data_IF_171539437711
#
_entry.id   IF_171539437711
#
_cell.length_a   1.000
_cell.length_b   1.000
_cell.length_c   1.000
_cell.angle_alpha   90.00
_cell.angle_beta   90.00
_cell.angle_gamma   90.00
#
_symmetry.space_group_name_H-M   'P 1'
#
loop_
_entity.id
_entity.type
_entity.pdbx_description
1 polymer ?
#
# COMPACT_ATOMS: atom_id res chain seq x y z
N UNK A 1 -7.69 2.94 -1.52
CA UNK A 1 -8.53 4.14 -1.86
C UNK A 1 -9.42 4.04 -3.00
N UNK A 2 -10.84 4.01 -2.54
CA UNK A 2 -11.51 3.29 -3.29
C UNK A 2 -11.96 3.93 -4.63
N UNK A 3 -11.64 5.08 -4.69
CA UNK A 3 -12.14 6.39 -5.55
C UNK A 3 -13.54 6.00 -5.91
N UNK A 4 -14.41 5.26 -4.41
CA UNK A 4 -15.88 6.07 -4.97
C UNK A 4 -16.54 5.77 -3.63
N UNK A 5 -17.46 6.90 -3.00
CA UNK A 5 -18.10 6.48 -1.84
C UNK A 5 -18.94 4.81 -1.59
N UNK A 6 -18.58 5.15 -0.26
CA UNK A 6 -19.06 3.80 0.85
C UNK A 6 -19.96 3.53 0.13
N UNK A 7 -20.84 2.40 0.42
CA UNK A 7 -22.13 1.90 -0.04
C UNK A 7 -22.84 2.40 1.62
N UNK A 8 -24.32 2.56 0.79
CA UNK A 8 -24.94 3.19 2.21
C UNK A 8 -25.08 2.02 3.66
N UNK A 9 -25.05 0.86 3.26
CA UNK A 9 -25.00 -0.16 3.89
C UNK A 9 -23.81 -0.15 5.02
N UNK A 10 -22.53 -0.09 4.17
CA UNK A 10 -21.49 0.27 5.08
C UNK A 10 -21.07 1.43 5.85
N UNK A 11 -21.56 2.63 5.33
CA UNK A 11 -21.49 3.64 5.91
C UNK A 11 -22.57 3.52 7.32
N UNK A 12 -23.74 2.86 7.09
CA UNK A 12 -24.54 2.31 7.89
C UNK A 12 -24.03 1.53 9.41
N UNK A 13 -23.15 0.09 8.98
CA UNK A 13 -23.02 -0.23 9.99
C UNK A 13 -21.64 -0.07 10.25
N UNK A 14 -20.61 0.70 9.84
CA UNK A 14 -19.78 1.76 10.69
C UNK A 14 -20.12 2.84 11.73
N UNK A 15 -21.29 3.22 11.60
CA UNK A 15 -22.02 3.98 12.65
C UNK A 15 -22.61 3.44 13.75
N UNK A 16 -22.91 2.20 13.82
CA UNK A 16 -23.42 1.41 14.64
C UNK A 16 -22.62 0.35 15.22
N UNK A 17 -21.52 0.33 14.78
CA UNK A 17 -20.11 -0.71 15.11
C UNK A 17 -19.46 -0.06 16.02
N UNK A 18 -19.97 -0.76 17.45
CA UNK A 18 -18.89 -0.34 19.02
C UNK A 18 -17.92 -1.17 18.66
N UNK A 19 -16.90 -0.41 18.91
CA UNK A 19 -15.25 -1.19 19.58
C UNK A 19 -15.57 -2.45 20.47
N UNK A 20 -16.24 -3.00 21.27
CA UNK A 20 -16.64 -3.75 21.90
C UNK A 20 -17.32 -4.91 21.32
N UNK A 21 -17.88 -5.13 20.28
CA UNK A 21 -18.56 -5.87 19.72
C UNK A 21 -17.99 -6.26 18.19
N UNK A 22 -16.66 -5.65 18.25
CA UNK A 22 -15.71 -6.12 17.10
C UNK A 22 -15.31 -7.38 17.81
N UNK A 23 -15.37 -8.50 17.17
CA UNK A 23 -14.70 -9.46 16.92
C UNK A 23 -13.08 -9.44 16.83
N UNK A 24 -12.45 -10.28 17.84
CA UNK A 24 -10.80 -10.12 17.29
C UNK A 24 -10.89 -10.68 16.42
N UNK A 25 -9.49 -10.33 15.42
CA UNK A 25 -9.62 -11.15 13.88
C UNK A 25 -8.70 -12.33 14.20
N UNK A 26 -9.23 -13.47 13.51
CA UNK A 26 -8.90 -15.17 14.03
C UNK A 26 -6.96 -14.83 13.93
N UNK A 27 -6.61 -15.56 15.09
CA UNK A 27 -4.99 -15.55 14.79
C UNK A 27 -4.46 -16.10 13.31
N UNK A 28 -3.84 -15.18 13.20
CA UNK A 28 -2.89 -15.22 11.43
C UNK A 28 -1.83 -16.14 11.98
N UNK A 29 -1.44 -16.82 11.76
CA UNK A 29 -0.65 -17.55 11.52
C UNK A 29 1.05 -16.82 11.11
N UNK A 30 2.30 -16.80 11.35
CA UNK A 30 3.31 -15.99 11.32
C UNK A 30 3.71 -16.23 9.43
N UNK A 31 3.58 -17.39 9.51
CA UNK A 31 3.98 -17.99 7.65
C UNK A 31 5.21 -17.95 7.78
N UNK A 32 5.74 -18.40 6.86
CA UNK A 32 7.52 -18.53 6.53
C UNK A 32 7.87 -17.35 6.04
N UNK A 33 9.06 -16.55 6.20
CA UNK A 33 10.07 -15.79 5.74
C UNK A 33 9.58 -15.57 4.27
N UNK A 34 9.93 -16.66 3.95
CA UNK A 34 9.84 -16.95 2.14
C UNK A 34 8.64 -16.56 1.42
N UNK A 35 7.21 -16.44 2.07
CA UNK A 35 5.87 -15.76 1.78
C UNK A 35 6.09 -14.76 1.64
N UNK A 36 7.00 -14.19 2.81
CA UNK A 36 6.74 -12.35 2.84
C UNK A 36 7.12 -12.00 1.26
N UNK A 37 8.60 -12.49 0.59
CA UNK A 37 9.00 -12.52 -0.50
C UNK A 37 7.87 -12.14 -1.73
N UNK A 38 7.04 -13.31 -1.61
CA UNK A 38 6.25 -13.45 -2.60
C UNK A 38 5.07 -12.55 -2.86
N UNK A 39 4.47 -12.60 -1.59
CA UNK A 39 3.26 -12.01 -1.53
C UNK A 39 3.11 -10.38 -1.33
N UNK A 40 4.11 -9.72 -0.76
CA UNK A 40 3.89 -8.39 -0.41
C UNK A 40 4.51 -7.84 -1.91
N UNK A 41 2.99 -6.81 -2.05
CA UNK A 41 3.40 -5.69 -3.13
C UNK A 41 4.76 -4.72 -3.75
N UNK A 42 4.70 -4.39 -1.94
CA UNK A 42 6.05 -3.58 -2.05
C UNK A 42 7.30 -3.93 -2.34
N UNK A 43 7.74 -5.37 -2.12
CA UNK A 43 8.42 -5.77 -2.26
C UNK A 43 8.54 -6.42 -3.95
N UNK A 44 7.28 -6.70 -4.09
CA UNK A 44 7.27 -6.70 -6.01
C UNK A 44 7.64 -6.42 -6.74
N UNK A 45 6.80 -5.01 -6.16
CA UNK A 45 7.36 -3.50 -6.71
C UNK A 45 8.78 -3.28 -6.76
N UNK A 46 9.77 -3.17 -6.08
CA UNK A 46 11.45 -3.18 -6.01
C UNK A 46 11.47 -4.36 -6.91
N UNK A 47 11.17 -5.52 -6.57
CA UNK A 47 11.66 -6.46 -7.40
C UNK A 47 11.40 -5.99 -9.58
N UNK A 48 10.30 -5.92 -9.68
CA UNK A 48 10.03 -5.34 -10.88
C UNK A 48 10.79 -3.71 -11.52
N UNK A 49 10.90 -3.05 -10.36
CA UNK A 49 11.68 -1.98 -10.60
C UNK A 49 13.58 -2.19 -11.21
N UNK A 50 13.94 -3.06 -10.23
CA UNK A 50 15.22 -3.71 -10.42
C UNK A 50 15.59 -4.32 -11.95
N UNK A 51 14.63 -5.53 -12.10
CA UNK A 51 14.12 -5.85 -13.72
C UNK A 51 14.35 -4.85 -15.09
N UNK A 52 13.42 -3.89 -14.52
CA UNK A 52 13.05 -2.84 -15.53
C UNK A 52 14.45 -1.76 -15.70
N UNK A 53 15.31 -2.01 -14.52
CA UNK A 53 16.98 -1.28 -14.55
C UNK A 53 18.18 -2.06 -15.18
N UNK A 54 17.60 -3.12 -15.12
CA UNK A 54 18.48 -4.20 -15.62
C UNK A 54 18.69 -4.13 -17.43
N UNK A 55 17.41 -3.91 -17.91
CA UNK A 55 16.71 -4.14 -19.00
C UNK A 55 17.12 -2.60 -19.63
N UNK A 56 17.38 -1.42 -18.75
CA UNK A 56 17.64 -0.47 -19.40
C UNK A 56 19.20 -0.20 -19.62
N UNK A 57 19.97 -1.07 -19.06
CA UNK A 57 21.62 -1.70 -19.66
C UNK A 57 21.23 -1.99 -21.07
N UNK A 58 20.63 -3.12 -21.50
CA UNK A 58 20.89 -3.40 -22.76
C UNK A 58 19.85 -1.93 -23.45
N UNK A 59 19.23 -1.42 -23.23
CA UNK A 59 18.58 0.02 -24.24
C UNK A 59 19.94 0.57 -24.17
N UNK A 60 20.44 1.06 -23.06
CA UNK A 60 21.96 1.39 -23.39
C UNK A 60 23.11 0.97 -23.87
N UNK A 61 23.13 -0.19 -24.32
CA UNK A 61 23.73 -1.01 -25.41
C UNK A 61 23.54 -0.93 -26.33
N UNK A 62 22.37 -1.06 -26.69
CA UNK A 62 21.87 -0.38 -27.97
C UNK A 62 22.09 0.49 -28.80
N UNK A 63 22.39 1.50 -27.66
CA UNK A 63 22.73 3.28 -28.50
C UNK A 63 23.76 2.84 -29.09
N UNK A 64 24.76 1.81 -29.37
CA UNK A 64 25.78 2.03 -30.17
C UNK A 64 26.03 1.27 -31.39
N UNK A 65 24.26 0.62 -31.33
CA UNK A 65 24.13 0.14 -32.98
C UNK A 65 23.39 1.09 -33.60
N UNK A 66 23.46 0.71 -34.97
CA UNK A 66 22.52 1.46 -35.72
C UNK A 66 21.24 1.43 -35.47
N UNK A 67 20.24 2.87 -35.36
CA UNK A 67 19.30 3.35 -35.32
C UNK A 67 18.63 3.50 -36.74
N UNK A 68 17.11 2.35 -37.21
CA UNK A 68 16.45 2.40 -38.77
C UNK A 68 15.48 3.26 -37.90
N UNK A 69 14.90 4.55 -39.09
CA UNK A 69 13.89 4.86 -38.93
C UNK A 69 12.63 5.14 -39.62
N UNK A 70 11.76 4.55 -39.79
CA UNK A 70 10.65 4.60 -40.83
C UNK A 70 9.75 5.53 -40.93
N UNK A 71 9.65 7.00 -41.87
CA UNK A 71 8.82 7.91 -42.43
C UNK A 71 7.82 7.68 -42.91
N UNK A 72 6.19 7.99 -42.27
CA UNK A 72 5.17 7.99 -43.42
C UNK A 72 4.80 9.31 -43.32
N UNK A 73 3.99 9.98 -44.80
CA UNK A 73 2.97 10.67 -44.18
C UNK A 73 2.24 10.93 -45.40
N UNK A 74 0.85 11.02 -45.17
CA UNK A 74 -0.04 11.00 -45.74
C UNK A 74 -0.98 12.36 -45.62
N UNK A 75 -0.70 13.15 -46.57
CA UNK A 75 -2.13 14.01 -46.26
C UNK A 75 -2.00 15.65 -47.64
N UNK A 76 -2.53 16.54 -47.67
CA UNK A 76 -3.02 17.19 -48.80
C UNK A 76 -1.84 18.17 -48.45
N UNK A 77 -1.21 18.32 -49.77
CA UNK A 77 -0.45 19.77 -49.70
C UNK A 77 -1.07 20.63 -50.86
N UNK A 78 -1.14 22.49 -50.40
CA UNK A 78 -1.44 23.31 -51.52
C UNK A 78 -0.73 24.34 -50.88
N UNK A 79 -0.29 25.54 -52.19
CA UNK A 79 0.13 26.54 -51.97
C UNK A 79 -0.90 27.67 -51.76
N UNK A 80 -2.06 27.55 -51.71
CA UNK A 80 -3.00 28.09 -51.40
C UNK A 80 -3.91 27.43 -50.45
N UNK A 81 -4.70 28.01 -49.54
CA UNK A 81 -5.80 27.14 -48.16
C UNK A 81 -6.99 26.96 -49.29
N UNK A 82 -7.93 27.02 -50.12
CA UNK A 82 -8.72 27.68 -50.79
C UNK A 82 -8.16 26.10 -51.29
N UNK A 83 -7.61 25.62 -51.99
CA UNK A 83 -6.96 24.26 -52.96
C UNK A 83 -7.01 22.81 -52.04
N UNK A 84 -6.39 23.13 -50.54
CA UNK A 84 -6.21 22.07 -49.85
C UNK A 84 -6.79 20.77 -49.77
N UNK A 85 -8.27 20.71 -50.16
CA UNK A 85 -8.90 19.90 -49.92
C UNK A 85 -9.57 19.76 -51.65
N UNK A 86 -8.37 20.13 -52.76
CA UNK A 86 -9.13 19.78 -53.93
C UNK A 86 -8.66 18.15 -54.34
N UNK A 87 -9.26 17.94 -55.21
CA UNK A 87 -8.72 16.47 -55.94
C UNK A 87 -7.36 16.93 -56.48
N UNK A 88 -6.23 15.93 -55.93
CA UNK A 88 -5.16 16.07 -56.77
C UNK A 88 -4.54 16.52 -55.98
N UNK A 89 -4.15 17.32 -54.71
CA UNK A 89 -3.61 17.53 -53.38
C UNK A 89 -3.15 16.76 -52.78
N UNK A 90 -3.69 15.84 -52.11
CA UNK A 90 -3.24 14.53 -51.72
C UNK A 90 -2.41 13.39 -52.28
N UNK A 91 -1.08 13.54 -51.11
CA UNK A 91 0.29 12.89 -51.72
C UNK A 91 0.31 12.04 -50.56
N UNK A 92 1.33 10.88 -50.36
CA UNK A 92 2.09 9.81 -49.53
C UNK A 92 3.37 10.35 -50.00
N UNK A 93 4.18 10.36 -48.61
CA UNK A 93 6.02 10.48 -48.37
C UNK A 93 6.07 9.83 -47.71
N UNK A 94 6.99 8.40 -48.27
CA UNK A 94 7.67 7.43 -47.14
C UNK A 94 9.41 7.47 -47.33
N UNK A 95 9.78 7.48 -46.33
CA UNK A 95 11.25 7.94 -46.00
C UNK A 95 11.86 6.37 -45.31
N UNK A 96 12.22 5.91 -45.79
CA UNK A 96 13.29 4.81 -44.77
C UNK A 96 15.16 5.65 -44.27
N UNK A 97 15.30 5.74 -42.67
CA UNK A 97 16.68 6.45 -42.37
C UNK A 97 17.22 5.63 -41.59
N UNK A 98 18.89 5.43 -41.65
CA UNK A 98 19.51 4.48 -41.04
C UNK A 98 20.57 5.42 -40.13
N UNK A 99 20.62 5.44 -38.95
CA UNK A 99 21.78 6.71 -37.87
C UNK A 99 22.21 5.49 -37.14
N UNK A 100 23.87 6.30 -37.65
CA UNK A 100 24.80 5.01 -36.92
C UNK A 100 25.91 5.79 -36.03
N UNK A 101 25.69 6.11 -34.71
CA UNK A 101 26.66 7.00 -34.27
C UNK A 101 27.73 6.65 -34.39
N UNK A 102 28.90 6.84 -34.95
CA UNK A 102 30.06 6.14 -35.05
C UNK A 102 31.35 7.12 -34.00
N UNK A 103 31.01 8.92 -33.74
CA UNK A 103 31.40 9.49 -32.71
C UNK A 103 30.46 10.27 -31.45
N UNK A 104 29.94 9.80 -30.22
CA UNK A 104 29.26 10.51 -29.30
C UNK A 104 30.21 11.14 -28.22
N UNK A 105 31.56 11.33 -28.46
CA UNK A 105 32.73 12.17 -27.52
C UNK A 105 32.40 11.42 -26.05
N UNK A 106 32.22 10.13 -25.75
CA UNK A 106 31.95 9.41 -24.93
C UNK A 106 30.57 9.78 -24.13
N UNK A 107 29.58 10.15 -24.81
CA UNK A 107 28.13 9.91 -24.21
C UNK A 107 27.40 8.78 -24.33
N UNK A 108 27.57 8.09 -24.94
CA UNK A 108 27.11 6.46 -24.92
C UNK A 108 27.62 5.79 -23.99
N UNK A 109 29.21 5.89 -23.70
CA UNK A 109 29.88 5.10 -22.86
C UNK A 109 29.01 5.68 -21.23
N UNK A 110 29.08 7.14 -21.17
CA UNK A 110 28.61 7.49 -19.53
C UNK A 110 27.41 7.29 -19.82
N UNK A 111 26.20 7.20 -20.78
CA UNK A 111 25.18 6.78 -20.16
C UNK A 111 24.75 4.90 -19.98
N UNK A 112 25.88 3.97 -20.70
CA UNK A 112 26.03 2.96 -19.91
C UNK A 112 26.45 2.73 -18.82
N UNK A 113 26.86 3.63 -18.15
CA UNK A 113 27.96 3.61 -17.05
C UNK A 113 26.68 3.95 -15.73
N UNK A 114 25.90 5.24 -16.33
CA UNK A 114 24.72 5.51 -15.47
C UNK A 114 23.90 4.58 -15.42
N UNK A 115 23.33 4.08 -16.53
CA UNK A 115 22.60 2.69 -16.80
C UNK A 115 22.61 1.38 -15.56
N UNK A 116 24.65 0.78 -15.66
CA UNK A 116 24.29 0.20 -14.68
C UNK A 116 24.53 0.99 -13.19
N UNK A 117 24.97 2.12 -12.72
CA UNK A 117 24.81 2.50 -11.32
C UNK A 117 23.11 2.59 -10.94
N UNK A 118 22.67 2.84 -11.80
CA UNK A 118 21.01 2.88 -11.67
C UNK A 118 20.40 1.48 -11.13
N UNK A 119 20.92 0.61 -11.73
CA UNK A 119 20.77 -1.13 -11.23
C UNK A 119 21.11 -1.35 -9.76
N UNK A 120 22.32 -0.30 -9.78
CA UNK A 120 23.10 -1.28 -7.99
C UNK A 120 21.84 -0.22 -7.36
N UNK A 121 21.82 0.73 -7.78
CA UNK A 121 20.54 1.68 -6.94
C UNK A 121 19.49 0.98 -6.62
N UNK A 122 19.00 0.19 -7.86
CA UNK A 122 17.44 -0.61 -7.67
C UNK A 122 17.86 -2.05 -7.03
N UNK A 123 19.22 -2.30 -6.73
CA UNK A 123 19.24 -3.58 -5.97
C UNK A 123 19.30 -3.51 -4.51
N UNK A 124 19.94 -2.22 -4.07
CA UNK A 124 19.86 -1.81 -2.75
C UNK A 124 18.50 -1.42 -2.32
N UNK A 125 17.57 -0.66 -3.13
CA UNK A 125 16.44 -0.77 -2.98
C UNK A 125 15.68 -1.95 -2.52
N UNK A 126 15.77 -2.84 -3.32
CA UNK A 126 15.03 -3.94 -3.52
C UNK A 126 15.49 -4.77 -1.78
N UNK A 127 16.93 -5.26 -1.61
CA UNK A 127 17.62 -5.52 -0.41
C UNK A 127 16.99 -4.33 1.18
N UNK A 128 16.30 -3.06 0.74
CA UNK A 128 15.78 -2.31 1.87
C UNK A 128 14.43 -2.56 1.81
N UNK A 129 13.33 -2.85 1.19
CA UNK A 129 12.14 -3.86 0.79
C UNK A 129 11.99 -4.77 1.79
N UNK A 130 13.06 -5.96 1.55
CA UNK A 130 13.20 -6.93 1.59
C UNK A 130 13.64 -6.45 3.29
N UNK A 131 14.56 -6.03 3.90
CA UNK A 131 14.42 -5.53 5.49
C UNK A 131 13.69 -4.58 5.89
N UNK A 132 12.76 -3.83 5.82
CA UNK A 132 11.58 -3.32 6.14
C UNK A 132 10.53 -4.21 6.08
N UNK A 133 9.94 -4.84 5.23
CA UNK A 133 9.10 -5.92 5.39
C UNK A 133 9.52 -6.76 6.59
N UNK A 134 10.65 -7.47 6.58
CA UNK A 134 10.98 -8.54 8.01
C UNK A 134 10.92 -7.64 9.71
N UNK A 135 11.16 -6.12 9.51
CA UNK A 135 11.36 -5.68 10.19
C UNK A 135 9.81 -5.27 10.72
N UNK A 136 8.62 -4.79 9.68
CA UNK A 136 7.39 -4.56 10.45
C UNK A 136 6.55 -5.65 10.78
N UNK A 137 7.25 -7.29 10.44
CA UNK A 137 6.52 -8.48 11.15
C UNK A 137 6.76 -8.31 12.42
N UNK A 138 8.19 -8.58 12.39
CA UNK A 138 8.65 -8.19 13.59
C UNK A 138 8.04 -7.48 14.95
N UNK A 139 8.03 -5.80 14.24
CA UNK A 139 7.22 -5.12 15.71
C UNK A 139 5.76 -5.46 15.70
N UNK A 140 5.16 -5.82 14.49
CA UNK A 140 3.71 -6.31 14.86
C UNK A 140 3.58 -7.91 15.78
N UNK A 141 4.93 -8.60 15.55
CA UNK A 141 4.80 -10.04 16.37
C UNK A 141 5.16 -9.58 18.05
N UNK A 142 6.31 -8.74 17.63
CA UNK A 142 6.49 -8.08 19.47
C UNK A 142 4.91 -7.49 20.20
N UNK A 143 4.61 -6.52 19.03
CA UNK A 143 3.61 -5.50 19.86
C UNK A 143 2.06 -6.18 20.01
N UNK A 144 2.35 -7.47 19.31
CA UNK A 144 1.25 -8.25 19.79
C UNK A 144 1.09 -8.84 21.10
N UNK A 145 2.42 -9.40 21.47
CA UNK A 145 2.52 -10.14 22.43
C UNK A 145 2.19 -9.31 23.92
N UNK A 146 2.71 -8.10 23.78
CA UNK A 146 3.07 -6.82 24.52
C UNK A 146 1.57 -5.89 24.84
N UNK A 147 0.85 -5.58 23.64
CA UNK A 147 -0.10 -5.13 24.11
C UNK A 147 -1.11 -5.90 24.42
N UNK A 148 -1.56 -7.60 24.48
CA UNK A 148 -2.02 -8.59 24.99
C UNK A 148 -1.71 -8.35 26.38
N UNK A 149 -0.72 -8.53 26.83
CA UNK A 149 -0.38 -8.25 28.39
C UNK A 149 -1.26 -6.92 28.84
N UNK A 150 -0.44 -5.78 28.08
CA UNK A 150 -1.14 -4.71 28.68
C UNK A 150 -2.84 -4.61 28.63
N UNK A 151 -3.60 -5.03 27.40
CA UNK A 151 -4.66 -5.17 27.46
C UNK A 151 -5.36 -5.96 29.21
N UNK A 152 -4.82 -6.85 29.01
CA UNK A 152 -4.81 -7.98 30.58
C UNK A 152 -4.92 -7.13 31.46
N UNK A 153 -3.92 -6.57 31.76
CA UNK A 153 -3.51 -5.24 33.13
C UNK A 153 -4.36 -4.26 33.20
N UNK A 154 -5.13 -3.22 32.10
CA UNK A 154 -5.49 -2.27 32.00
C UNK A 154 -7.41 -2.59 32.49
N UNK A 155 -7.98 -3.90 31.84
CA UNK A 155 -8.89 -4.46 31.68
C UNK A 155 -8.97 -4.72 33.67
N UNK A 156 -8.32 -5.38 34.11
CA UNK A 156 -7.92 -6.05 35.43
C UNK A 156 -7.99 -4.50 36.31
N UNK A 157 -7.52 -3.24 36.06
CA UNK A 157 -6.97 -2.11 36.70
C UNK A 157 -8.44 -1.57 37.00
N UNK A 158 -9.28 -1.97 35.70
CA UNK A 158 -10.55 -0.95 35.70
C UNK A 158 -11.69 -1.59 36.14
N UNK A 159 -11.65 -2.73 36.41
CA UNK A 159 -12.47 -3.69 37.10
C UNK A 159 -12.22 -3.31 38.56
N UNK A 160 -10.80 -3.04 39.07
CA UNK A 160 -10.64 -2.63 40.70
C UNK A 160 -11.18 -1.35 40.93
N UNK A 161 -10.92 -0.19 40.01
CA UNK A 161 -11.43 0.68 39.84
C UNK A 161 -12.81 1.25 40.01
N UNK A 162 -13.74 0.29 39.17
CA UNK A 162 -15.12 0.04 39.03
C UNK A 162 -15.45 -0.48 40.54
N UNK A 163 -14.84 -1.15 41.17
CA UNK A 163 -15.40 -1.85 42.60
C UNK A 163 -15.39 -0.91 43.56
N UNK A 164 -13.70 0.47 43.40
CA UNK A 164 -14.04 1.22 44.41
C UNK A 164 -14.66 2.62 43.90
N UNK A 165 -15.25 2.91 43.01
CA UNK A 165 -16.34 3.66 42.31
C UNK A 165 -17.70 2.85 43.20
N UNK A 166 -18.05 2.04 43.67
CA UNK A 166 -19.42 1.71 43.66
C UNK A 166 -19.50 1.37 45.58
N UNK A 167 -18.02 1.47 46.20
CA UNK A 167 -17.89 1.00 47.48
C UNK A 167 -18.16 2.47 47.99
N UNK A 168 -16.85 3.59 47.30
CA UNK A 168 -17.53 4.62 47.62
C UNK A 168 -18.56 5.49 47.04
N UNK A 169 -19.28 5.02 46.45
CA UNK A 169 -20.89 5.34 46.01
C UNK A 169 -22.01 4.63 47.30
N UNK A 170 -21.43 3.52 47.68
CA UNK A 170 -22.38 3.15 49.35
C UNK A 170 -22.33 3.73 50.36
N UNK A 171 -20.89 3.61 50.57
CA UNK A 171 -20.35 4.56 51.45
C UNK A 171 -21.24 5.98 51.45
N UNK A 172 -21.18 6.72 50.39
CA UNK A 172 -21.88 8.05 50.40
C UNK A 172 -22.97 7.88 51.00
N UNK A 173 -23.90 7.25 50.02
CA UNK A 173 -25.32 7.01 50.62
C UNK A 173 -25.41 6.21 52.17
N UNK A 174 -24.46 6.13 52.37
CA UNK A 174 -24.73 5.93 53.99
C UNK A 174 -24.02 6.81 54.98
N UNK A 175 -24.13 7.89 54.14
CA UNK A 175 -23.30 9.21 55.07
C UNK A 175 -21.88 8.65 55.86
N UNK A 176 -21.56 7.88 55.31
CA UNK A 176 -19.84 7.48 55.74
C UNK A 176 -18.37 8.07 55.31
N UNK A 177 -19.04 8.76 53.77
CA UNK A 177 -17.83 9.50 53.07
C UNK A 177 -18.56 10.58 52.59
N UNK A 178 -17.40 11.38 52.01
CA UNK A 178 -17.87 12.87 51.35
C UNK A 178 -18.50 12.65 50.22
N UNK A 179 -18.78 13.48 49.25
CA UNK A 179 -18.98 13.85 48.02
C UNK A 179 -17.74 13.73 47.42
N UNK A 180 -16.99 14.61 47.53
CA UNK A 180 -15.74 14.81 47.18
C UNK A 180 -15.31 13.15 46.72
N UNK A 181 -14.88 12.42 47.77
CA UNK A 181 -14.43 10.97 47.95
C UNK A 181 -15.39 10.23 46.76
N UNK A 182 -16.65 9.84 46.57
CA UNK A 182 -17.21 10.10 45.30
C UNK A 182 -16.74 10.27 44.17
N UNK A 183 -16.91 11.78 43.72
CA UNK A 183 -16.27 12.52 42.49
C UNK A 183 -15.10 12.15 42.10
N UNK A 184 -13.86 11.68 43.33
CA UNK A 184 -12.55 11.07 42.90
C UNK A 184 -12.94 9.94 42.36
N UNK A 185 -13.52 8.72 43.20
CA UNK A 185 -13.43 7.52 42.10
C UNK A 185 -14.27 7.81 40.85
N UNK A 186 -15.60 8.46 40.63
CA UNK A 186 -15.87 8.47 39.33
C UNK A 186 -14.63 9.03 38.50
N UNK A 187 -13.89 9.85 38.64
CA UNK A 187 -13.25 10.49 38.08
C UNK A 187 -11.81 10.24 37.11
N UNK A 188 -11.47 9.12 38.67
CA UNK A 188 -10.42 7.83 38.47
C UNK A 188 -10.98 6.81 37.31
N UNK A 189 -12.36 5.91 37.85
CA UNK A 189 -13.04 4.99 36.54
C UNK A 189 -13.27 5.95 35.69
N UNK A 190 -13.52 6.54 35.01
CA UNK A 190 -13.36 7.19 33.74
C UNK A 190 -12.40 7.52 32.52
N UNK A 191 -11.10 7.87 33.61
CA UNK A 191 -10.24 8.23 33.00
C UNK A 191 -9.29 6.34 32.66
N UNK A 192 -9.43 5.48 33.86
CA UNK A 192 -9.29 4.32 33.37
C UNK A 192 -10.47 3.48 32.16
N UNK A 193 -11.28 3.65 32.35
CA UNK A 193 -12.31 3.39 31.30
C UNK A 193 -11.79 3.70 30.11
N UNK A 194 -11.40 5.58 29.64
CA UNK A 194 -10.59 5.82 28.37
C UNK A 194 -9.86 5.46 28.39
N UNK A 195 -8.91 4.92 29.26
CA UNK A 195 -7.23 4.27 29.13
C UNK A 195 -7.50 2.62 28.39
N UNK A 196 -8.70 2.06 28.77
CA UNK A 196 -8.62 0.67 28.50
C UNK A 196 -9.39 0.91 26.84
N UNK A 197 -10.19 1.48 26.62
CA UNK A 197 -10.86 1.53 24.88
C UNK A 197 -9.78 2.07 24.21
N UNK A 198 -8.70 2.89 24.78
CA UNK A 198 -7.42 3.08 23.88
C UNK A 198 -6.57 2.19 23.76
N UNK A 199 -6.26 1.16 24.63
CA UNK A 199 -5.76 -0.10 24.63
C UNK A 199 -6.18 -1.02 23.75
N UNK A 200 -7.50 -1.36 24.07
CA UNK A 200 -8.07 -2.08 22.57
C UNK A 200 -7.98 -1.81 21.33
N UNK A 201 -7.94 -0.13 21.25
CA UNK A 201 -7.75 0.38 19.94
C UNK A 201 -6.50 -0.15 19.34
N UNK A 202 -5.30 0.05 20.20
CA UNK A 202 -3.94 -0.28 19.90
C UNK A 202 -4.39 -1.48 19.46
N UNK A 203 -4.50 -2.34 20.07
CA UNK A 203 -4.68 -4.14 19.88
C UNK A 203 -5.26 -4.90 18.68
N UNK A 204 -6.36 -3.77 18.52
CA UNK A 204 -6.97 -3.92 16.90
C UNK A 204 -6.32 -3.34 15.78
N UNK A 205 -5.18 -2.63 15.76
CA UNK A 205 -4.46 -1.92 15.03
C UNK A 205 -3.59 -2.55 14.50
N UNK A 206 -3.06 -3.18 15.83
CA UNK A 206 -1.77 -4.20 15.39
C UNK A 206 -2.18 -5.20 15.02
N UNK A 207 -3.13 -5.81 15.09
CA UNK A 207 -3.87 -7.11 14.32
C UNK A 207 -4.08 -6.96 12.88
N UNK A 208 -4.55 -5.54 12.48
CA UNK A 208 -4.52 -5.24 11.12
C UNK A 208 -3.56 -5.05 10.45
N UNK A 209 -2.37 -4.33 11.03
CA UNK A 209 -0.67 -4.09 10.75
C UNK A 209 -0.04 -5.60 10.80
N UNK A 210 -0.45 -6.02 11.54
CA UNK A 210 0.33 -7.36 11.50
C UNK A 210 -0.43 -8.43 10.17
N UNK A 211 -1.71 -8.82 9.64
CA UNK A 211 -2.23 -8.59 8.97
C UNK A 211 -1.56 -8.22 6.97
N UNK A 212 -1.50 -6.69 7.32
CA UNK A 212 -0.77 -5.91 6.13
C UNK A 212 0.49 -6.26 6.13
N UNK A 213 1.35 -6.45 7.16
CA UNK A 213 2.75 -7.12 6.87
C UNK A 213 3.14 -8.77 6.34
N UNK A 214 2.19 -9.26 6.82
CA UNK A 214 2.20 -10.58 6.34
C UNK A 214 1.90 -10.59 4.88
N UNK A 215 1.16 -9.14 4.06
CA UNK A 215 0.61 -8.92 2.66
C UNK A 215 -0.39 -9.82 2.39
N UNK A 216 -1.46 -9.38 3.92
CA UNK A 216 -2.49 -10.15 3.73
C UNK A 216 -3.86 -9.04 3.13
N UNK A 217 -4.42 -10.00 1.99
CA UNK A 217 -5.38 -9.44 1.36
C UNK A 217 -5.20 -9.18 -0.07
N UNK A 218 -4.56 -9.23 -0.45
CA UNK A 218 -3.89 -9.80 -2.24
C UNK A 218 -4.48 -10.99 -2.71
N UNK A 219 -4.68 -11.76 -1.55
CA UNK A 219 -5.39 -13.13 -2.00
C UNK A 219 -6.58 -13.09 -2.92
N UNK A 220 -7.33 -11.85 -3.24
CA UNK A 220 -9.11 -12.03 -3.36
C UNK A 220 -8.25 -12.86 -5.33
N UNK A 221 -9.14 -13.63 -5.60
CA UNK A 221 -8.81 -14.04 -7.00
C UNK A 221 -9.23 -13.13 -7.93
N UNK A 222 -8.73 -12.70 -8.39
CA UNK A 222 -8.75 -11.75 -9.76
C UNK A 222 -10.05 -12.60 -10.00
N UNK A 223 -11.42 -12.04 -10.12
CA UNK A 223 -12.34 -11.68 -10.64
C UNK A 223 -12.24 -11.77 -12.25
N UNK A 224 -11.68 -13.01 -13.28
CA UNK A 224 -11.55 -12.86 -14.61
C UNK A 224 -12.19 -11.83 -14.75
N UNK A 225 -11.73 -11.18 -15.72
CA UNK A 225 -12.53 -10.27 -16.95
C UNK A 225 -13.05 -11.46 -18.01
N UNK A 226 -14.14 -11.54 -17.85
CA UNK A 226 -14.62 -12.21 -19.06
C UNK A 226 -13.96 -11.61 -20.55
N UNK A 227 -13.42 -12.11 -21.03
CA UNK A 227 -12.63 -12.13 -22.42
C UNK A 227 -13.72 -11.62 -23.60
N UNK A 228 -13.96 -10.05 -23.28
CA UNK A 228 -14.84 -9.71 -24.52
C UNK A 228 -14.09 -9.65 -26.03
N UNK A 229 -13.85 -10.67 -26.07
CA UNK A 229 -12.78 -10.92 -27.95
C UNK A 229 -13.50 -12.22 -28.29
N UNK A 230 -14.78 -12.81 -28.40
CA UNK A 230 -14.85 -13.60 -29.28
C UNK A 230 -15.77 -13.21 -30.50
N UNK A 231 -15.81 -12.86 -31.75
CA UNK A 231 -16.67 -12.57 -32.60
C UNK A 231 -17.38 -14.00 -33.10
N UNK A 232 -18.97 -14.10 -33.10
CA UNK A 232 -19.35 -14.72 -33.58
C UNK A 232 -19.45 -15.56 -35.03
N UNK A 233 -18.52 -16.62 -35.02
CA UNK A 233 -18.72 -17.27 -35.97
C UNK A 233 -20.01 -17.81 -36.63
N UNK A 234 -20.30 -16.63 -37.46
CA UNK A 234 -21.66 -17.04 -38.62
C UNK A 234 -21.27 -17.45 -39.90
#
# INVERSE_FOLDING_TARGET
LLGQELPASARTALQTTRLATIAPMADIPAGLPSDLLTHRPDIRQAEQQLLSANANIGAARAAFFPSISLTGQYGSVSPELSDLFKSGTWGFNAGASINLPIFTAGRNLANLRVAKADREIAVAQYEKAIQVGFKEVSDALAGRSTLGEQAQAQAAQTAAERRRFELADLRYRNGVASYLDLLDAQRSLFALEQADVQTRLLQQINQIQLYKALGGGWNTPSTAHPNRNHPPQG
#
